data_IF_454418635122
#
_entry.id   IF_454418635122
#
_cell.length_a   1.000
_cell.length_b   1.000
_cell.length_c   1.000
_cell.angle_alpha   90.00
_cell.angle_beta   90.00
_cell.angle_gamma   90.00
#
_symmetry.space_group_name_H-M   'P 1'
#
loop_
_entity.id
_entity.type
_entity.pdbx_description
1 polymer ?
#
# COMPACT_ATOMS: atom_id res chain seq x y z
N UNK A 1 -10.04 -13.50 -1.52
CA UNK A 1 -9.30 -15.20 -1.17
C UNK A 1 -8.01 -14.73 -1.22
N UNK A 2 -7.70 -14.27 -2.51
CA UNK A 2 -6.31 -13.70 -3.07
C UNK A 2 -6.33 -12.57 -4.48
N UNK A 3 -5.13 -11.92 -4.06
CA UNK A 3 -5.48 -11.37 -4.81
C UNK A 3 -4.14 -11.32 -6.16
N UNK A 4 -3.88 -10.36 -7.41
CA UNK A 4 -3.10 -10.48 -7.94
C UNK A 4 -2.57 -9.39 -8.77
N UNK A 5 -1.58 -9.22 -9.31
CA UNK A 5 -1.17 -7.82 -10.23
C UNK A 5 -1.02 -7.96 -11.72
N UNK A 6 -0.58 -7.00 -12.20
CA UNK A 6 -0.51 -7.09 -14.03
C UNK A 6 1.18 -7.59 -13.88
N UNK A 7 1.47 -7.98 -14.80
CA UNK A 7 3.00 -8.41 -14.83
C UNK A 7 3.96 -7.94 -16.10
N UNK A 8 4.95 -7.94 -16.16
CA UNK A 8 6.15 -7.48 -17.25
C UNK A 8 6.98 -9.00 -17.51
N UNK A 9 6.63 -9.47 -18.69
CA UNK A 9 7.86 -10.57 -18.93
C UNK A 9 8.93 -9.81 -19.70
N UNK A 10 10.14 -10.56 -19.57
CA UNK A 10 11.48 -9.97 -19.60
C UNK A 10 12.03 -11.33 -20.05
N UNK A 11 13.39 -11.11 -20.37
CA UNK A 11 14.42 -12.07 -21.14
C UNK A 11 14.27 -12.41 -22.07
N UNK A 12 13.96 -13.96 -22.80
CA UNK A 12 13.69 -14.26 -23.99
C UNK A 12 12.41 -13.67 -24.83
N UNK A 13 11.74 -13.30 -24.03
CA UNK A 13 10.49 -12.32 -24.47
C UNK A 13 9.96 -11.46 -23.92
N UNK A 14 9.49 -10.06 -24.14
CA UNK A 14 9.46 -9.01 -23.62
C UNK A 14 7.42 -8.86 -24.25
N UNK A 15 6.78 -8.65 -22.97
CA UNK A 15 5.21 -8.61 -22.77
C UNK A 15 4.70 -7.72 -21.76
N UNK A 16 3.77 -7.05 -21.95
CA UNK A 16 2.50 -6.46 -21.04
C UNK A 16 1.56 -7.73 -20.46
N UNK A 17 1.25 -8.39 -19.20
CA UNK A 17 -0.06 -9.02 -19.01
C UNK A 17 -0.71 -7.97 -18.33
N UNK A 18 -1.93 -7.83 -19.04
CA UNK A 18 -2.76 -6.71 -18.05
C UNK A 18 -4.45 -7.43 -18.93
N UNK A 19 -4.68 -8.75 -18.35
CA UNK A 19 -5.70 -9.32 -18.96
C UNK A 19 -6.91 -9.30 -17.32
N UNK A 20 -8.18 -9.28 -18.50
CA UNK A 20 -9.51 -8.99 -17.56
C UNK A 20 -9.30 -10.32 -16.71
N UNK A 21 -9.60 -10.66 -15.88
CA UNK A 21 -10.19 -12.23 -14.78
C UNK A 21 -11.52 -12.61 -15.74
N UNK A 22 -11.14 -13.88 -16.03
CA UNK A 22 -12.52 -14.48 -16.16
C UNK A 22 -12.26 -16.15 -15.68
N UNK A 23 -13.25 -16.53 -15.05
CA UNK A 23 -13.25 -17.69 -14.63
C UNK A 23 -14.08 -18.72 -15.16
N UNK A 24 -14.28 -18.63 -16.87
CA UNK A 24 -14.81 -19.24 -17.76
C UNK A 24 -12.89 -19.94 -18.61
N UNK A 25 -12.61 -18.59 -18.90
CA UNK A 25 -11.52 -18.42 -19.48
C UNK A 25 -10.42 -19.49 -18.61
N UNK A 26 -10.60 -19.44 -17.45
CA UNK A 26 -9.66 -19.91 -16.31
C UNK A 26 -9.58 -21.32 -16.35
N UNK A 27 -10.83 -21.83 -17.16
CA UNK A 27 -11.30 -23.47 -16.82
C UNK A 27 -10.46 -24.33 -18.48
N UNK A 28 -9.56 -23.48 -19.24
CA UNK A 28 -9.01 -23.89 -20.06
C UNK A 28 -7.79 -23.08 -20.81
N UNK A 29 -7.44 -22.13 -19.95
CA UNK A 29 -5.96 -21.25 -20.15
C UNK A 29 -5.76 -20.78 -18.93
N UNK A 30 -4.56 -21.32 -18.23
CA UNK A 30 -4.10 -20.37 -17.10
C UNK A 30 -3.80 -18.71 -17.15
N UNK A 31 -4.98 -17.56 -17.17
CA UNK A 31 -4.88 -15.97 -17.51
C UNK A 31 -4.17 -15.62 -15.98
N UNK A 32 -3.94 -16.07 -15.40
CA UNK A 32 -3.23 -15.43 -14.13
C UNK A 32 -1.39 -15.86 -13.77
N UNK A 33 -0.94 -15.51 -13.49
CA UNK A 33 0.55 -15.47 -12.80
C UNK A 33 0.86 -16.27 -11.72
N UNK A 34 1.77 -16.87 -11.31
CA UNK A 34 2.13 -17.91 -10.28
C UNK A 34 2.18 -17.43 -9.06
N UNK A 35 2.16 -15.86 -9.37
CA UNK A 35 2.55 -14.74 -7.66
C UNK A 35 0.84 -13.93 -7.63
N UNK A 36 0.90 -14.66 -6.06
CA UNK A 36 -0.33 -13.95 -5.66
C UNK A 36 -0.13 -14.04 -4.35
N UNK A 37 -1.26 -12.56 -3.61
CA UNK A 37 -0.89 -13.04 -2.58
C UNK A 37 -2.34 -13.70 -1.84
N UNK A 38 -1.84 -14.47 -0.82
CA UNK A 38 -2.93 -15.49 -0.86
C UNK A 38 -3.16 -15.55 0.65
N UNK A 39 -4.79 -15.26 1.51
CA UNK A 39 -4.96 -15.41 2.34
C UNK A 39 -4.66 -16.85 3.24
N UNK A 40 -4.03 -17.14 4.18
CA UNK A 40 -4.08 -18.08 4.93
C UNK A 40 -5.19 -19.59 4.59
N UNK A 41 -6.02 -18.90 5.42
CA UNK A 41 -7.04 -19.61 5.50
C UNK A 41 -7.91 -19.95 4.48
N UNK A 42 -8.22 -19.46 3.15
CA UNK A 42 -8.21 -19.66 1.40
C UNK A 42 -7.43 -21.18 1.34
N UNK A 43 -5.94 -20.95 1.70
CA UNK A 43 -4.89 -22.23 1.28
C UNK A 43 -5.66 -23.48 2.30
N UNK A 44 -5.87 -22.80 3.16
CA UNK A 44 -6.22 -23.98 4.55
C UNK A 44 -7.71 -24.98 3.83
N UNK A 45 -8.87 -23.74 3.72
CA UNK A 45 -10.14 -24.72 2.93
C UNK A 45 -9.73 -25.38 1.55
N UNK A 46 -8.79 -24.76 0.55
CA UNK A 46 -8.89 -25.83 -0.70
C UNK A 46 -7.61 -26.87 -0.31
N UNK A 47 -6.90 -26.78 0.83
CA UNK A 47 -6.35 -28.14 1.31
C UNK A 47 -4.90 -27.96 0.30
N UNK A 48 -4.27 -26.38 0.27
CA UNK A 48 -3.28 -25.69 -0.06
C UNK A 48 -3.11 -26.47 -1.85
N UNK A 49 -1.80 -26.22 -1.93
CA UNK A 49 -1.11 -27.09 -3.21
C UNK A 49 -1.44 -28.05 -3.81
N UNK A 50 -1.71 -29.11 -4.52
CA UNK A 50 -1.08 -30.40 -5.36
C UNK A 50 -0.03 -30.52 -5.73
N UNK A 51 0.42 -31.47 -4.50
CA UNK A 51 2.26 -31.63 -5.21
C UNK A 51 2.03 -33.21 -5.91
N UNK A 52 3.03 -33.26 -6.73
CA UNK A 52 2.80 -34.74 -7.54
C UNK A 52 4.77 -33.97 -8.66
N UNK A 53 5.42 -35.39 -8.55
CA UNK A 53 6.65 -35.09 -9.16
C UNK A 53 6.76 -34.17 -10.27
N UNK A 54 5.75 -34.56 -10.93
CA UNK A 54 5.64 -34.17 -12.74
C UNK A 54 4.39 -33.40 -13.09
N UNK A 55 3.85 -32.68 -11.88
CA UNK A 55 2.74 -32.08 -12.33
C UNK A 55 3.38 -30.53 -11.88
N UNK A 56 3.11 -29.47 -13.08
CA UNK A 56 4.18 -28.23 -13.21
C UNK A 56 2.84 -27.22 -13.08
N UNK A 57 1.16 -27.60 -13.14
CA UNK A 57 0.38 -26.67 -13.37
C UNK A 57 -0.08 -26.23 -11.92
N UNK A 58 0.43 -26.11 -10.73
CA UNK A 58 0.20 -26.19 -9.31
C UNK A 58 -0.29 -24.89 -8.88
N UNK A 59 0.01 -23.65 -9.77
CA UNK A 59 -1.09 -22.63 -9.45
C UNK A 59 -2.25 -22.48 -10.15
N UNK A 60 -1.98 -22.96 -11.45
CA UNK A 60 -3.60 -23.09 -11.96
C UNK A 60 -4.79 -23.70 -11.63
N UNK A 61 -4.31 -24.88 -11.11
CA UNK A 61 -5.29 -25.95 -10.02
C UNK A 61 -5.28 -25.42 -8.88
N UNK A 62 -4.82 -24.48 -8.04
CA UNK A 62 -4.73 -23.70 -6.65
C UNK A 62 -5.84 -22.89 -7.49
N UNK A 63 -5.66 -21.81 -8.37
CA UNK A 63 -6.92 -20.78 -8.51
C UNK A 63 -8.51 -21.73 -8.88
N UNK A 64 -8.34 -22.99 -9.97
CA UNK A 64 -9.36 -23.65 -10.00
C UNK A 64 -10.04 -23.83 -9.00
N UNK A 65 -9.15 -24.51 -7.71
CA UNK A 65 -9.90 -25.23 -6.45
C UNK A 65 -10.58 -23.53 -6.04
N UNK A 66 -9.85 -22.51 -5.91
CA UNK A 66 -10.49 -21.73 -4.90
C UNK A 66 -11.84 -21.09 -5.77
N UNK A 67 -11.68 -21.36 -6.85
CA UNK A 67 -13.05 -20.65 -8.12
C UNK A 67 -14.66 -22.03 -7.56
N UNK A 68 -13.80 -23.06 -7.52
CA UNK A 68 -14.97 -24.27 -7.34
C UNK A 68 -16.10 -23.79 -6.06
N UNK A 69 -14.91 -23.05 -4.68
CA UNK A 69 -15.26 -22.56 -3.21
C UNK A 69 -16.04 -21.00 -3.70
N UNK A 70 -16.18 -20.84 -4.56
CA UNK A 70 -16.45 -19.25 -5.35
C UNK A 70 -15.85 -17.89 -4.76
N UNK A 71 -14.85 -18.70 -4.06
CA UNK A 71 -13.35 -17.18 -3.90
C UNK A 71 -13.19 -16.46 -4.87
N UNK A 72 -13.54 -15.20 -4.67
CA UNK A 72 -13.35 -13.80 -5.46
C UNK A 72 -11.24 -13.36 -5.56
N UNK A 73 -11.08 -13.48 -6.28
CA UNK A 73 -10.01 -12.52 -6.72
C UNK A 73 -9.97 -11.48 -6.42
N UNK A 74 -8.99 -10.23 -6.03
CA UNK A 74 -8.97 -9.01 -6.39
C UNK A 74 -7.73 -8.49 -7.49
N UNK A 75 -7.76 -8.14 -8.82
CA UNK A 75 -7.07 -7.70 -9.02
C UNK A 75 -6.60 -6.27 -8.94
N UNK A 76 -5.24 -5.91 -8.51
CA UNK A 76 -4.69 -4.83 -8.40
C UNK A 76 -3.78 -4.25 -9.31
N UNK A 77 -4.60 -3.57 -10.37
CA UNK A 77 -4.21 -3.04 -11.53
C UNK A 77 -2.99 -1.78 -11.27
N UNK A 78 -2.01 -2.68 -11.51
CA UNK A 78 -0.53 -2.34 -11.16
C UNK A 78 0.25 -3.44 -11.41
N UNK A 79 1.67 -2.97 -12.48
CA UNK A 79 2.61 -4.14 -12.67
C UNK A 79 2.98 -4.39 -11.49
N UNK A 80 2.97 -5.33 -10.97
CA UNK A 80 3.38 -6.20 -9.44
C UNK A 80 4.48 -7.27 -9.64
N UNK A 81 4.64 -7.72 -11.06
CA UNK A 81 5.32 -8.68 -11.13
C UNK A 81 6.23 -8.55 -12.22
N UNK A 82 7.51 -8.77 -12.11
CA UNK A 82 8.68 -8.97 -13.06
C UNK A 82 8.56 -10.53 -13.53
N UNK A 83 8.29 -10.95 -14.69
CA UNK A 83 8.57 -12.72 -15.04
C UNK A 83 9.72 -12.73 -15.78
N UNK A 84 10.80 -13.65 -15.83
CA UNK A 84 11.59 -13.69 -16.49
C UNK A 84 11.52 -14.70 -17.39
N UNK A 85 11.57 -14.83 -18.64
CA UNK A 85 11.16 -15.84 -19.85
C UNK A 85 12.75 -16.58 -20.30
N UNK A 86 12.31 -17.76 -20.50
CA UNK A 86 13.92 -19.00 -20.21
C UNK A 86 13.25 -19.77 -21.24
N UNK A 87 14.31 -19.95 -22.62
CA UNK A 87 13.76 -21.15 -23.12
C UNK A 87 13.99 -22.59 -22.81
N UNK A 88 14.27 -22.85 -21.83
CA UNK A 88 14.35 -24.10 -21.24
C UNK A 88 13.41 -24.24 -19.42
N UNK A 89 12.29 -23.24 -19.88
CA UNK A 89 11.36 -23.24 -18.65
C UNK A 89 11.20 -24.81 -17.93
N UNK A 90 10.59 -24.54 -16.84
CA UNK A 90 9.64 -26.07 -16.39
C UNK A 90 8.32 -26.29 -17.12
N UNK A 91 8.08 -25.69 -17.98
CA UNK A 91 6.58 -25.80 -18.44
C UNK A 91 7.42 -27.17 -19.66
N UNK A 92 8.01 -26.61 -20.69
CA UNK A 92 9.27 -27.79 -21.39
C UNK A 92 9.00 -29.27 -20.94
N UNK A 93 9.21 -29.41 -19.91
CA UNK A 93 9.49 -30.78 -18.87
C UNK A 93 8.44 -31.54 -18.15
N UNK A 94 7.29 -30.80 -18.34
CA UNK A 94 5.61 -31.32 -17.88
C UNK A 94 4.88 -32.51 -18.25
N UNK A 95 4.55 -33.11 -17.96
CA UNK A 95 3.69 -34.41 -18.38
C UNK A 95 2.26 -33.45 -18.44
N UNK A 96 1.94 -33.36 -20.02
CA UNK A 96 1.27 -32.77 -20.60
C UNK A 96 0.20 -33.71 -20.43
N UNK A 97 -0.21 -35.04 -20.67
CA UNK A 97 -1.61 -35.27 -20.20
C UNK A 97 -2.36 -35.43 -18.81
N UNK A 98 -1.09 -35.76 -18.03
CA UNK A 98 -1.55 -35.81 -16.47
C UNK A 98 -1.76 -34.51 -16.30
N UNK A 99 -1.73 -33.11 -16.50
CA UNK A 99 -1.83 -32.24 -16.29
C UNK A 99 -3.17 -31.75 -17.21
N UNK A 100 -3.50 -31.90 -17.88
CA UNK A 100 -4.81 -31.81 -18.63
C UNK A 100 -5.86 -32.52 -18.11
N UNK A 101 -5.63 -33.82 -17.72
CA UNK A 101 -6.59 -34.47 -16.91
C UNK A 101 -6.85 -33.86 -15.43
N UNK A 102 -5.81 -33.67 -14.73
CA UNK A 102 -6.18 -32.77 -13.29
C UNK A 102 -6.98 -31.42 -13.56
N UNK A 103 -5.73 -30.66 -14.18
CA UNK A 103 -7.04 -29.57 -15.08
C UNK A 103 -8.41 -29.79 -15.22
N UNK A 104 -8.88 -30.56 -15.91
CA UNK A 104 -10.13 -30.65 -16.37
C UNK A 104 -10.99 -31.07 -15.67
N UNK A 105 -10.54 -32.01 -14.34
CA UNK A 105 -10.91 -32.53 -13.08
C UNK A 105 -11.78 -31.24 -12.39
N UNK A 106 -10.53 -30.12 -11.92
CA UNK A 106 -10.92 -29.21 -11.62
C UNK A 106 -11.72 -28.23 -11.89
N UNK A 107 -11.35 -27.51 -13.34
CA UNK A 107 -12.13 -27.00 -14.38
C UNK A 107 -13.86 -27.11 -13.90
N UNK A 108 -14.37 -29.09 -14.05
CA UNK A 108 -15.72 -29.03 -13.89
C UNK A 108 -16.18 -29.33 -13.14
N UNK A 109 -15.75 -28.62 -11.70
CA UNK A 109 -16.34 -28.69 -10.27
C UNK A 109 -16.85 -27.07 -10.42
N UNK A 110 -16.21 -25.81 -11.42
CA UNK A 110 -16.87 -24.80 -11.28
C UNK A 110 -18.04 -24.84 -11.61
N UNK A 111 -18.91 -24.50 -10.76
CA UNK A 111 -20.65 -24.42 -11.61
C UNK A 111 -21.29 -23.36 -11.63
N UNK A 112 -20.48 -22.11 -10.53
CA UNK A 112 -21.10 -20.97 -11.47
C UNK A 112 -19.62 -20.18 -11.52
N UNK A 113 -20.24 -19.15 -12.33
CA UNK A 113 -18.93 -17.93 -13.03
C UNK A 113 -18.66 -17.29 -11.16
N UNK A 114 -17.38 -16.99 -11.76
CA UNK A 114 -16.65 -16.21 -10.62
C UNK A 114 -15.97 -14.76 -11.27
N UNK A 115 -16.65 -13.65 -10.50
CA UNK A 115 -15.98 -12.62 -10.80
C UNK A 115 -14.65 -11.60 -10.30
N UNK A 116 -13.93 -11.12 -10.78
CA UNK A 116 -12.94 -10.42 -9.81
C UNK A 116 -13.07 -9.07 -9.24
N UNK A 117 -12.51 -9.21 -8.73
CA UNK A 117 -12.48 -7.68 -7.27
C UNK A 117 -11.57 -6.42 -8.10
N UNK A 118 -12.05 -5.63 -9.06
CA UNK A 118 -11.02 -4.62 -9.29
C UNK A 118 -10.09 -3.78 -7.73
N UNK A 119 -9.32 -3.69 -7.51
CA UNK A 119 -8.38 -2.63 -7.24
C UNK A 119 -7.37 -1.19 -7.97
N UNK A 120 -7.47 -0.49 -7.60
CA UNK A 120 -8.11 0.16 -6.64
C UNK A 120 -9.67 0.37 -6.88
N UNK A 121 -10.78 0.40 -6.54
CA UNK A 121 -12.39 0.80 -6.86
C UNK A 121 -12.53 1.83 -7.41
N UNK A 122 -12.61 1.33 -8.56
CA UNK A 122 -13.72 2.67 -8.96
C UNK A 122 -14.74 3.53 -8.29
N UNK A 123 -14.47 4.68 -7.70
CA UNK A 123 -15.27 5.44 -6.99
C UNK A 123 -15.29 7.13 -7.88
N UNK A 124 -16.99 7.39 -7.44
CA UNK A 124 -16.98 8.85 -7.59
C UNK A 124 -16.58 9.44 -7.29
N UNK A 125 -15.54 9.41 -6.47
CA UNK A 125 -15.16 10.61 -5.82
C UNK A 125 -13.92 11.37 -6.29
N UNK A 126 -13.59 12.67 -6.50
CA UNK A 126 -12.81 13.33 -7.32
C UNK A 126 -11.41 13.17 -6.22
N UNK A 127 -10.69 13.45 -7.36
CA UNK A 127 -9.32 13.21 -6.62
C UNK A 127 -8.68 13.74 -5.22
N UNK A 128 -9.47 14.73 -4.78
CA UNK A 128 -9.58 15.34 -3.42
C UNK A 128 -10.79 14.81 -2.65
N UNK A 129 -11.58 14.09 -2.79
CA UNK A 129 -12.63 13.74 -1.91
C UNK A 129 -12.44 12.46 -0.98
N UNK A 130 -12.24 13.03 0.15
CA UNK A 130 -12.00 12.20 1.15
C UNK A 130 -12.94 11.17 1.71
N UNK A 131 -12.96 9.60 1.46
CA UNK A 131 -14.14 8.40 1.15
C UNK A 131 -14.55 9.01 2.96
N UNK A 132 -15.77 8.34 2.75
CA UNK A 132 -16.64 8.01 4.16
C UNK A 132 -15.83 6.74 4.69
N UNK A 133 -15.58 7.32 6.11
CA UNK A 133 -15.03 5.98 6.72
C UNK A 133 -15.68 4.82 6.45
N UNK A 134 -14.85 3.26 6.00
CA UNK A 134 -15.84 2.11 6.12
C UNK A 134 -14.90 1.59 7.52
N UNK A 135 -16.15 0.88 8.37
CA UNK A 135 -15.90 0.06 9.72
C UNK A 135 -15.44 -1.18 9.02
N UNK A 136 -14.23 -1.52 9.01
CA UNK A 136 -13.28 -3.02 8.12
C UNK A 136 -13.27 -3.10 10.10
N UNK A 137 -13.52 -5.07 9.90
CA UNK A 137 -12.86 -5.88 10.88
C UNK A 137 -11.48 -5.96 10.38
N UNK A 138 -10.55 -5.39 10.77
CA UNK A 138 -9.39 -5.49 10.33
C UNK A 138 -8.83 -6.10 11.79
N UNK A 139 -7.69 -7.35 10.63
CA UNK A 139 -7.00 -7.95 12.29
C UNK A 139 -6.28 -6.75 12.40
N UNK A 140 -5.49 -6.58 13.82
CA UNK A 140 -4.62 -6.06 14.44
C UNK A 140 -3.28 -6.39 13.89
N UNK A 141 -2.54 -5.30 13.43
CA UNK A 141 -0.87 -5.80 13.54
C UNK A 141 0.19 -4.88 14.44
N UNK A 142 -0.92 -4.15 15.38
CA UNK A 142 -0.32 -3.10 16.22
C UNK A 142 0.76 -4.37 16.95
N UNK A 143 2.38 -3.68 17.40
CA UNK A 143 3.00 -4.32 18.69
C UNK A 143 2.01 -3.32 19.62
N UNK A 144 0.76 -3.72 20.45
CA UNK A 144 0.15 -2.95 21.96
C UNK A 144 1.22 -2.31 22.82
N UNK A 145 2.20 -2.82 22.76
CA UNK A 145 3.49 -2.38 24.02
C UNK A 145 4.32 -1.11 23.32
N UNK A 146 4.52 -0.70 22.11
CA UNK A 146 4.44 0.38 21.69
C UNK A 146 3.37 1.35 21.00
N UNK A 147 4.03 3.04 21.44
CA UNK A 147 3.23 3.30 20.25
C UNK A 147 3.69 3.76 18.92
N UNK A 148 2.58 3.51 17.90
CA UNK A 148 2.64 3.38 16.76
C UNK A 148 3.18 4.85 16.21
N UNK A 149 3.46 5.21 15.41
CA UNK A 149 3.41 6.61 14.78
C UNK A 149 3.18 6.49 13.15
N UNK A 150 2.51 7.18 12.22
CA UNK A 150 2.81 7.21 11.05
C UNK A 150 3.06 8.30 10.48
N UNK A 151 4.52 8.34 9.96
CA UNK A 151 5.14 9.57 9.37
C UNK A 151 5.01 9.89 8.38
N UNK A 152 3.99 10.68 7.53
CA UNK A 152 3.75 11.34 6.58
C UNK A 152 4.21 11.77 5.94
N UNK A 153 4.78 11.62 5.11
CA UNK A 153 6.31 12.61 4.16
C UNK A 153 6.38 11.97 2.25
N UNK A 154 6.56 13.65 1.58
CA UNK A 154 6.11 13.49 0.50
C UNK A 154 6.83 12.65 -0.09
N UNK A 155 8.15 12.13 -0.13
CA UNK A 155 8.80 11.01 -0.68
C UNK A 155 10.06 10.83 0.18
N UNK A 156 11.05 10.19 -0.30
CA UNK A 156 12.79 9.60 0.17
C UNK A 156 13.59 10.06 -0.52
N UNK A 157 13.83 10.93 -0.94
CA UNK A 157 14.91 11.79 -1.80
C UNK A 157 16.27 12.15 -0.57
N UNK A 158 17.24 12.58 -1.55
CA UNK A 158 18.59 13.38 -0.67
C UNK A 158 18.09 14.76 -0.71
N UNK A 159 18.01 14.80 0.86
CA UNK A 159 17.83 16.44 0.86
C UNK A 159 17.52 16.40 2.54
N UNK A 160 17.61 17.85 2.81
CA UNK A 160 17.75 17.93 4.72
C UNK A 160 16.84 17.40 5.03
N UNK A 161 15.45 17.91 4.25
CA UNK A 161 14.19 17.29 5.66
C UNK A 161 14.69 15.66 5.28
N UNK A 162 14.71 15.02 4.63
CA UNK A 162 15.16 13.51 4.27
C UNK A 162 15.87 13.43 5.07
N UNK A 163 17.33 14.16 5.37
CA UNK A 163 17.95 13.26 6.65
C UNK A 163 17.47 13.70 7.45
N UNK A 164 17.01 14.82 8.16
CA UNK A 164 16.09 14.57 9.19
C UNK A 164 15.19 13.76 9.87
N UNK A 165 14.73 13.04 9.00
CA UNK A 165 13.91 12.11 8.64
C UNK A 165 14.37 11.18 9.19
N UNK A 166 15.07 10.67 8.72
CA UNK A 166 16.30 9.15 8.39
C UNK A 166 16.42 9.37 9.81
N UNK A 167 16.99 10.49 10.43
CA UNK A 167 17.62 10.83 11.69
C UNK A 167 16.71 10.33 12.63
N UNK A 168 15.50 10.93 12.80
CA UNK A 168 14.62 10.70 13.85
C UNK A 168 14.62 9.02 13.56
N UNK A 169 14.23 8.57 12.57
CA UNK A 169 14.20 6.79 12.68
C UNK A 169 15.29 6.22 13.23
N UNK A 170 16.42 6.75 12.95
CA UNK A 170 17.81 6.07 13.49
C UNK A 170 17.46 6.26 14.76
N UNK A 171 17.23 7.88 15.78
CA UNK A 171 17.57 7.92 17.08
C UNK A 171 16.74 7.64 18.45
N UNK A 172 14.89 7.46 17.64
CA UNK A 172 14.35 7.12 18.47
C UNK A 172 13.81 6.25 19.24
N UNK A 173 13.35 6.33 20.27
CA UNK A 173 13.48 5.43 21.26
C UNK A 173 12.69 3.97 21.13
N UNK A 174 13.34 2.85 20.17
CA UNK A 174 12.62 2.00 19.45
C UNK A 174 12.10 0.78 20.64
N UNK A 175 12.27 0.90 21.80
CA UNK A 175 11.30 0.30 22.99
C UNK A 175 10.16 0.81 23.01
N UNK A 176 10.19 2.29 22.57
CA UNK A 176 8.71 2.98 23.30
C UNK A 176 7.97 3.01 21.73
N UNK A 177 8.43 3.37 20.88
CA UNK A 177 8.36 3.35 19.21
C UNK A 177 7.98 2.62 18.37
N UNK A 178 6.97 2.53 17.37
CA UNK A 178 7.42 1.86 16.31
C UNK A 178 6.55 3.03 15.11
N UNK A 179 7.36 2.86 14.16
CA UNK A 179 7.61 4.23 12.98
C UNK A 179 6.89 3.72 11.79
N UNK A 180 6.20 3.79 11.11
CA UNK A 180 5.76 3.28 9.72
C UNK A 180 6.07 4.77 8.54
N UNK A 181 6.08 4.91 7.84
CA UNK A 181 6.77 5.42 6.54
C UNK A 181 6.00 5.41 5.50
N UNK A 182 4.58 6.95 5.73
CA UNK A 182 4.17 6.87 4.20
C UNK A 182 4.88 7.98 3.07
N UNK A 183 4.69 7.52 1.80
CA UNK A 183 5.01 8.53 1.21
C UNK A 183 3.68 8.95 0.16
N UNK A 184 3.45 10.58 -0.09
CA UNK A 184 2.37 10.67 -1.13
C UNK A 184 2.66 11.56 -2.31
N UNK A 185 4.14 11.81 -2.53
CA UNK A 185 4.03 12.26 -4.23
C UNK A 185 5.22 11.54 -4.51
N UNK A 186 5.02 11.02 -5.64
CA UNK A 186 5.57 10.59 -6.76
C UNK A 186 7.34 11.32 -6.75
N UNK A 187 7.80 10.22 -6.46
CA UNK A 187 9.67 10.29 -6.15
C UNK A 187 10.51 9.01 -6.83
N UNK A 188 11.51 9.65 -7.36
CA UNK A 188 12.32 8.65 -7.21
C UNK A 188 13.02 7.29 -6.06
N UNK A 189 12.47 8.34 -4.86
CA UNK A 189 12.73 7.23 -3.86
C UNK A 189 14.04 6.89 -3.38
N UNK A 190 15.10 7.23 -4.02
CA UNK A 190 16.53 6.81 -4.33
C UNK A 190 16.85 6.53 -2.58
N UNK A 191 16.42 7.03 -1.16
CA UNK A 191 16.79 6.81 -0.40
C UNK A 191 15.93 6.02 0.40
N UNK A 192 15.30 5.23 0.10
CA UNK A 192 14.19 4.42 0.42
C UNK A 192 15.23 3.15 1.10
N UNK A 193 15.90 2.44 0.86
CA UNK A 193 16.75 1.16 1.27
C UNK A 193 17.61 2.04 2.47
N UNK A 194 18.16 3.06 2.58
CA UNK A 194 18.03 3.73 4.14
C UNK A 194 17.27 3.58 5.08
N UNK A 195 15.95 3.91 4.78
CA UNK A 195 14.99 4.21 5.83
C UNK A 195 14.58 2.74 6.01
N UNK A 196 14.38 1.72 5.42
CA UNK A 196 14.68 0.56 5.44
C UNK A 196 15.54 -0.19 6.34
N UNK A 197 16.70 0.46 6.62
CA UNK A 197 17.01 -0.04 7.87
C UNK A 197 16.72 0.08 9.09
N UNK A 198 15.62 1.14 9.39
CA UNK A 198 15.44 1.38 10.69
C UNK A 198 13.57 0.89 10.59
N UNK A 199 12.44 0.81 9.78
CA UNK A 199 11.73 0.16 9.73
C UNK A 199 11.52 -0.36 8.77
N UNK A 200 10.70 -1.21 8.81
CA UNK A 200 10.08 -2.05 7.74
C UNK A 200 8.42 -1.90 7.08
N UNK A 201 8.01 -0.56 7.83
CA UNK A 201 6.85 -0.43 7.45
C UNK A 201 7.11 0.71 6.57
N UNK A 202 7.14 0.97 5.28
CA UNK A 202 7.43 1.75 4.41
C UNK A 202 6.66 1.56 3.12
N UNK A 203 5.43 2.31 2.90
CA UNK A 203 4.37 2.89 1.74
C UNK A 203 4.30 3.67 0.99
N UNK A 204 4.92 3.36 -0.23
CA UNK A 204 5.28 4.62 -1.44
C UNK A 204 3.91 4.77 -2.22
N UNK A 205 2.89 5.28 -1.63
CA UNK A 205 1.41 5.29 -2.07
C UNK A 205 1.60 5.92 -3.63
N UNK A 206 2.25 6.49 -3.97
CA UNK A 206 2.07 7.06 -5.87
C UNK A 206 2.68 5.90 -6.35
N UNK A 207 3.27 4.31 -5.66
CA UNK A 207 3.76 3.43 -6.89
C UNK A 207 2.98 2.36 -6.91
N UNK A 208 1.62 2.58 -6.24
CA UNK A 208 0.92 1.38 -6.19
C UNK A 208 -0.93 1.83 -6.10
N UNK A 209 -1.00 3.33 -6.09
CA UNK A 209 -2.56 4.07 -5.74
C UNK A 209 -2.45 4.83 -6.46
N UNK A 210 -3.69 4.94 -7.09
CA UNK A 210 -4.53 6.79 -7.27
C UNK A 210 -4.62 7.41 -6.01
N UNK A 211 -4.42 8.80 -6.24
CA UNK A 211 -4.59 9.48 -5.07
C UNK A 211 -5.75 9.65 -4.36
N UNK A 212 -6.73 9.25 -4.98
CA UNK A 212 -7.95 9.33 -4.69
C UNK A 212 -8.15 8.10 -3.86
N UNK A 213 -7.67 7.02 -3.62
CA UNK A 213 -7.08 6.45 -2.51
C UNK A 213 -6.57 6.12 -1.37
N UNK A 214 -5.90 7.19 -1.47
CA UNK A 214 -4.92 7.60 -0.24
C UNK A 214 -5.50 7.43 0.90
N UNK A 215 -6.36 8.24 0.89
CA UNK A 215 -7.18 8.27 2.29
C UNK A 215 -7.85 6.87 2.66
N UNK A 216 -8.61 6.07 2.25
CA UNK A 216 -8.69 4.96 2.45
C UNK A 216 -7.78 3.74 2.94
N UNK A 217 -6.52 4.02 2.03
CA UNK A 217 -5.53 3.77 2.67
C UNK A 217 -5.02 4.23 4.11
N UNK A 218 -4.45 5.29 4.36
CA UNK A 218 -3.74 5.76 5.47
C UNK A 218 -4.95 5.39 6.64
N UNK A 219 -6.60 5.32 6.27
CA UNK A 219 -7.57 5.15 7.46
C UNK A 219 -7.41 3.61 7.72
N UNK A 220 -7.19 2.52 6.42
CA UNK A 220 -6.56 1.35 6.87
C UNK A 220 -5.36 0.90 7.69
N UNK A 221 -4.05 1.97 7.35
CA UNK A 221 -2.87 2.06 8.49
C UNK A 221 -3.20 2.24 9.83
N UNK A 222 -4.28 3.53 9.78
CA UNK A 222 -4.34 4.19 11.31
C UNK A 222 -5.23 2.67 12.18
N UNK A 223 -6.33 2.28 11.31
CA UNK A 223 -6.78 0.84 11.71
C UNK A 223 -5.85 -0.32 12.31
N UNK A 224 -5.92 -0.55 11.19
CA UNK A 224 -4.58 -1.92 11.79
C UNK A 224 -3.34 -2.05 12.24
N UNK A 225 -2.33 -0.95 12.41
CA UNK A 225 -1.44 -0.76 13.26
C UNK A 225 -2.25 -0.01 14.16
N UNK A 226 -3.31 0.06 14.56
CA UNK A 226 -3.72 0.88 15.97
C UNK A 226 -2.29 2.38 16.13
N UNK A 227 -2.57 3.21 15.19
CA UNK A 227 -1.81 4.36 14.89
C UNK A 227 -1.98 5.15 16.07
N UNK A 228 -1.39 5.79 17.06
CA UNK A 228 -1.52 6.94 17.90
C UNK A 228 -1.00 8.42 17.55
N UNK A 229 -0.29 8.12 16.90
CA UNK A 229 0.24 9.43 16.09
C UNK A 229 0.43 9.60 14.87
N UNK A 230 0.17 10.81 14.22
CA UNK A 230 0.59 11.03 13.28
C UNK A 230 1.67 12.07 13.03
N UNK A 231 3.02 11.93 12.65
CA UNK A 231 4.01 12.92 12.25
C UNK A 231 4.09 13.02 10.86
N UNK A 232 3.59 14.69 10.43
CA UNK A 232 3.45 14.98 9.58
C UNK A 232 4.32 16.44 9.15
N UNK A 233 5.14 16.24 8.09
CA UNK A 233 6.33 17.08 7.62
C UNK A 233 6.41 17.05 5.86
N UNK A 234 6.19 18.24 5.14
CA UNK A 234 5.98 18.64 4.33
C UNK A 234 5.19 17.72 3.07
N UNK A 235 3.93 17.03 3.84
CA UNK A 235 3.05 16.54 2.84
C UNK A 235 1.96 17.44 2.46
N UNK A 236 1.24 17.28 1.45
CA UNK A 236 0.18 18.77 1.04
C UNK A 236 -0.69 17.92 1.70
N UNK A 237 -0.84 16.67 0.48
CA UNK A 237 -2.08 15.94 0.87
C UNK A 237 -1.97 15.75 2.08
N UNK A 238 -1.15 15.29 3.10
CA UNK A 238 -1.46 14.98 4.66
C UNK A 238 -1.90 16.27 5.30
N UNK A 239 -1.74 17.25 5.16
CA UNK A 239 -2.70 18.75 5.35
C UNK A 239 -3.90 18.60 5.00
N UNK A 240 -4.02 18.27 3.63
CA UNK A 240 -5.60 17.98 3.04
C UNK A 240 -6.36 17.25 4.08
N UNK A 241 -5.90 16.31 4.57
CA UNK A 241 -6.48 15.05 5.12
C UNK A 241 -6.69 15.74 6.49
N UNK A 242 -6.16 15.85 7.00
CA UNK A 242 -6.05 16.92 8.78
C UNK A 242 -7.53 16.79 9.13
N UNK A 243 -8.08 17.62 8.35
CA UNK A 243 -9.18 17.66 9.13
C UNK A 243 -10.24 16.51 8.90
N UNK A 244 -9.72 15.79 8.07
CA UNK A 244 -11.25 14.75 7.92
C UNK A 244 -10.42 13.68 9.00
N UNK A 245 -9.35 13.38 9.30
CA UNK A 245 -8.72 12.63 10.12
C UNK A 245 -9.19 13.08 11.57
N UNK A 246 -8.70 14.21 11.53
CA UNK A 246 -9.36 14.77 13.32
C UNK A 246 -11.19 14.26 13.61
N UNK A 247 -11.60 14.49 12.77
CA UNK A 247 -13.14 14.20 12.16
C UNK A 247 -13.63 12.65 13.68
N UNK A 248 -12.55 11.24 12.03
CA UNK A 248 -12.72 10.32 12.39
C UNK A 248 -11.97 9.05 13.08
N UNK A 249 -11.15 10.09 13.64
CA UNK A 249 -9.53 9.93 14.54
C UNK A 249 -9.39 10.48 15.52
N UNK A 250 -10.58 10.98 16.27
CA UNK A 250 -10.12 12.25 17.45
C UNK A 250 -9.28 11.67 18.73
N UNK A 251 -8.96 10.59 18.60
CA UNK A 251 -7.90 9.99 19.28
C UNK A 251 -6.16 9.92 18.90
N UNK A 252 -6.24 9.79 17.42
CA UNK A 252 -4.64 9.98 17.31
C UNK A 252 -4.30 11.58 17.10
N UNK A 253 -3.43 11.64 17.73
CA UNK A 253 -2.35 13.07 17.34
C UNK A 253 -1.32 13.37 17.00
N UNK A 254 -2.21 14.56 16.27
CA UNK A 254 -1.35 14.67 14.81
C UNK A 254 -0.64 16.26 15.13
N UNK A 255 1.26 15.67 15.03
CA UNK A 255 2.02 16.99 15.22
C UNK A 255 2.69 17.49 14.17
N UNK A 256 3.33 18.20 13.61
CA UNK A 256 3.75 18.89 12.20
C UNK A 256 4.93 19.24 12.95
N UNK A 257 5.86 19.17 11.37
CA UNK A 257 7.10 19.62 11.42
C UNK A 257 7.56 20.45 10.43
N UNK A 258 7.92 21.57 10.60
CA UNK A 258 7.98 23.03 9.62
C UNK A 258 9.48 23.29 9.48
N UNK A 259 10.14 22.28 8.35
CA UNK A 259 11.46 23.04 7.90
C UNK A 259 11.55 24.52 7.65
N UNK A 260 11.03 25.11 6.68
CA UNK A 260 11.22 26.73 6.23
C UNK A 260 9.85 26.70 5.62
N UNK A 261 9.43 28.12 5.67
CA UNK A 261 8.44 29.27 5.02
C UNK A 261 8.64 29.18 3.69
N UNK A 262 8.41 29.13 2.53
CA UNK A 262 8.65 29.81 1.31
C UNK A 262 7.55 30.68 0.52
N UNK A 263 7.78 31.39 0.71
CA UNK A 263 7.03 32.68 0.24
C UNK A 263 6.66 32.57 -0.86
N UNK A 264 7.68 32.17 -1.46
CA UNK A 264 7.21 32.37 -3.54
C UNK A 264 6.42 30.69 -3.87
N UNK A 265 6.20 29.81 -3.39
CA UNK A 265 5.67 28.99 -3.05
C UNK A 265 4.27 29.00 -2.06
N UNK A 266 3.27 28.78 -2.86
CA UNK A 266 1.97 28.56 -2.29
C UNK A 266 1.78 29.88 -1.55
N UNK A 267 2.43 30.71 -1.19
CA UNK A 267 2.31 31.76 -0.43
C UNK A 267 3.02 31.57 1.34
N UNK A 268 3.95 30.94 1.65
CA UNK A 268 4.41 30.65 2.80
C UNK A 268 4.61 28.88 2.75
N UNK A 269 4.57 28.29 1.31
CA UNK A 269 4.73 26.69 1.26
C UNK A 269 4.06 25.84 2.90
N UNK A 270 5.03 24.49 3.36
CA UNK A 270 3.72 24.43 4.55
C UNK A 270 3.72 24.65 5.62
N UNK A 271 3.97 25.98 5.73
CA UNK A 271 3.84 26.74 7.32
C UNK A 271 2.31 27.28 7.25
N UNK A 272 2.15 27.75 5.91
CA UNK A 272 0.56 27.70 6.00
C UNK A 272 -0.44 26.96 6.17
N UNK A 273 -0.55 25.53 5.68
CA UNK A 273 -1.49 24.69 5.91
C UNK A 273 -1.33 24.72 7.09
N UNK A 274 -0.09 24.41 7.90
CA UNK A 274 0.39 24.27 9.24
C UNK A 274 -0.63 25.21 10.34
N UNK A 275 -0.61 26.48 10.31
CA UNK A 275 -0.87 27.70 10.48
C UNK A 275 -2.41 27.93 10.51
N UNK A 276 -3.10 27.47 9.13
CA UNK A 276 -4.40 27.43 8.55
C UNK A 276 -5.25 26.23 9.65
N UNK A 277 -4.70 25.22 9.95
CA UNK A 277 -5.11 23.68 10.86
C UNK A 277 -4.54 24.09 12.45
N UNK A 278 -4.21 25.41 12.96
CA UNK A 278 -3.42 25.30 13.87
C UNK A 278 -4.24 24.82 15.13
N UNK A 279 -5.85 24.63 14.99
CA UNK A 279 -6.77 24.63 16.34
C UNK A 279 -7.04 22.81 16.09
N UNK A 280 -6.43 21.65 15.18
CA UNK A 280 -6.66 20.88 15.17
C UNK A 280 -5.45 19.88 15.15
N UNK A 281 -4.14 20.85 15.01
CA UNK A 281 -3.23 20.07 15.20
C UNK A 281 -2.24 20.18 16.81
N UNK A 282 -2.21 19.26 17.34
CA UNK A 282 -1.69 19.06 18.68
C UNK A 282 -0.91 20.09 18.88
N UNK A 283 0.79 19.79 17.96
CA UNK A 283 1.85 20.90 18.27
C UNK A 283 2.60 20.31 16.76
N UNK A 284 3.16 21.79 16.10
CA UNK A 284 4.05 22.23 15.32
C UNK A 284 5.39 22.60 16.02
N UNK A 285 6.36 21.62 15.29
CA UNK A 285 7.62 21.93 15.74
C UNK A 285 8.09 22.52 14.48
N UNK A 286 9.25 23.56 14.66
CA UNK A 286 9.76 24.31 13.75
C UNK A 286 11.77 24.28 13.87
N UNK A 287 12.16 24.28 12.72
CA UNK A 287 13.80 24.13 12.22
C UNK A 287 14.56 25.36 12.82
N UNK A 288 14.07 26.26 13.57
CA UNK A 288 14.80 27.60 13.97
C UNK A 288 13.91 28.52 14.44
N UNK A 289 14.16 29.67 15.19
CA UNK A 289 13.60 30.56 15.71
C UNK A 289 13.00 31.85 14.52
N UNK A 290 13.30 31.65 13.46
CA UNK A 290 12.78 32.58 12.98
C UNK A 290 11.58 32.37 12.07
N UNK A 291 11.44 30.78 11.62
CA UNK A 291 10.36 30.17 11.62
C UNK A 291 8.99 30.01 12.55
N UNK A 292 9.88 30.14 14.32
CA UNK A 292 9.15 30.12 14.72
C UNK A 292 8.02 31.26 14.77
N UNK A 293 8.93 32.64 14.42
CA UNK A 293 8.18 34.09 14.88
C UNK A 293 7.11 33.89 13.74
N UNK A 294 7.40 33.39 12.42
CA UNK A 294 6.49 33.39 11.78
C UNK A 294 5.27 32.59 11.80
N UNK A 295 5.49 31.18 11.90
CA UNK A 295 4.39 30.38 12.67
C UNK A 295 3.36 31.39 13.88
N UNK A 296 3.83 32.10 14.92
CA UNK A 296 2.98 32.85 15.89
C UNK A 296 2.43 34.05 15.56
N UNK A 297 3.69 35.14 14.36
CA UNK A 297 3.44 36.36 14.02
C UNK A 297 2.29 36.52 12.75
N UNK A 298 2.55 35.61 11.69
CA UNK A 298 1.68 35.24 10.86
C UNK A 298 0.60 34.34 10.43
N UNK A 299 0.78 33.54 11.19
CA UNK A 299 0.09 31.75 10.73
C UNK A 299 -0.68 31.73 12.64
N UNK A 300 -0.42 32.83 13.70
CA UNK A 300 -1.08 32.95 14.89
C UNK A 300 -1.24 30.98 15.56
N UNK A 301 -0.14 31.06 15.59
CA UNK A 301 -0.13 29.54 16.32
C UNK A 301 0.15 30.19 17.55
N UNK A 302 -0.26 29.47 18.95
CA UNK A 302 0.11 29.66 20.45
C UNK A 302 2.19 29.23 20.35
N UNK A 303 2.62 29.74 20.97
CA UNK A 303 3.71 29.73 21.44
C UNK A 303 4.42 28.43 22.18
#
# INVERSE_FOLDING_TARGET
>A
AWCYTDSMGFGSQEYVWEKKFSSDEMKYKNTLVCTAGIRKSALEEVSYYTVGEKYYNEDWHLWLKMLEKGMKPVHLSLKGFWYRRNDGGALSKADEKENKRLIGEAAAKIKKPVEAIEYPRAGKTNEYSAPQRTKLKLKTYADNKKINVMMLIPWMVMGGADKFHLDILKEIDKERFNIGVITTVKGENNWEQKFSEYTNEIFTLPDFLDTKNYAEFISYDIESRDVKVIFLTNSYYGYYLVPWIRKNYPEVAIIDYIHMEEWYWRNGGYARPSGMLGNIIEKTYVCNERTRKVMINKFKREA
#
